data_IF_591059268943
#
_entry.id   IF_591059268943
#
_cell.length_a   1.000
_cell.length_b   1.000
_cell.length_c   1.000
_cell.angle_alpha   90.00
_cell.angle_beta   90.00
_cell.angle_gamma   90.00
#
_symmetry.space_group_name_H-M   'P 1'
#
loop_
_entity.id
_entity.type
_entity.pdbx_description
1 polymer ?
#
# COMPACT_ATOMS: atom_id res chain seq x y z
N UNK A 1 19.27 -17.21 0.51
CA UNK A 1 20.32 -15.99 1.64
C UNK A 1 19.16 -16.22 2.69
N UNK A 2 19.83 -15.04 3.92
CA UNK A 2 18.52 -15.15 4.86
C UNK A 2 18.27 -13.49 4.37
N UNK A 3 16.95 -13.55 4.41
CA UNK A 3 15.79 -12.49 4.04
C UNK A 3 15.04 -11.85 5.29
N UNK A 4 14.92 -10.61 5.73
CA UNK A 4 13.49 -9.73 6.88
C UNK A 4 12.78 -9.70 5.93
N UNK A 5 11.74 -10.91 6.25
CA UNK A 5 9.77 -10.82 6.24
C UNK A 5 9.51 -9.61 7.22
N UNK A 6 8.80 -8.84 6.33
CA UNK A 6 7.84 -7.41 7.13
C UNK A 6 6.23 -7.79 7.17
N UNK A 7 5.84 -7.32 7.97
CA UNK A 7 4.63 -7.94 7.39
C UNK A 7 3.10 -6.14 7.35
N UNK A 8 2.06 -6.43 7.17
CA UNK A 8 1.54 -5.10 6.38
C UNK A 8 0.76 -4.41 8.18
N UNK A 9 0.86 -5.52 8.80
CA UNK A 9 0.60 -4.47 10.33
C UNK A 9 1.71 -3.69 10.91
N UNK A 10 2.92 -4.30 10.90
CA UNK A 10 4.28 -3.45 11.14
C UNK A 10 4.60 -2.09 10.60
N UNK A 11 4.21 -2.48 8.84
CA UNK A 11 4.57 -1.31 8.06
C UNK A 11 3.48 -0.51 7.65
N UNK A 12 2.33 -0.90 7.94
CA UNK A 12 1.33 0.02 7.18
C UNK A 12 0.26 0.19 8.22
N UNK A 13 0.05 -0.48 9.18
CA UNK A 13 -1.13 -0.64 10.66
C UNK A 13 -2.00 -1.69 10.22
N UNK A 14 -1.79 -2.16 9.03
CA UNK A 14 -3.15 -3.17 8.50
C UNK A 14 -3.38 -2.52 7.49
N UNK A 15 -4.36 -3.64 6.50
CA UNK A 15 -5.03 -3.93 5.17
C UNK A 15 -5.96 -2.74 5.13
N UNK A 16 -6.80 -2.69 6.02
CA UNK A 16 -7.52 -1.27 5.65
C UNK A 16 -7.24 -0.32 5.90
N UNK A 17 -5.80 0.28 6.11
CA UNK A 17 -5.74 1.77 6.01
C UNK A 17 -4.73 1.72 4.50
N UNK A 18 -3.88 0.38 4.42
CA UNK A 18 -3.56 0.64 3.16
C UNK A 18 -4.71 0.48 2.04
N UNK A 19 -5.54 -0.04 2.07
CA UNK A 19 -6.60 -0.04 1.14
C UNK A 19 -7.07 1.46 1.28
N UNK A 20 -7.73 2.14 2.28
CA UNK A 20 -8.10 3.97 1.83
C UNK A 20 -7.03 4.74 1.26
N UNK A 21 -5.60 4.44 1.98
CA UNK A 21 -4.40 5.39 1.27
C UNK A 21 -4.09 5.12 -0.52
N UNK A 22 -3.72 4.14 -0.22
CA UNK A 22 -3.07 3.16 -1.70
C UNK A 22 -4.22 3.50 -2.80
N UNK A 23 -5.23 2.46 -2.33
CA UNK A 23 -5.60 1.43 -3.57
C UNK A 23 -7.34 2.44 -3.78
N UNK A 24 -7.71 3.44 -2.73
CA UNK A 24 -9.15 4.37 -2.63
C UNK A 24 -8.82 4.72 -4.29
N UNK A 25 -9.92 5.38 -4.75
CA UNK A 25 -10.04 6.47 -6.19
C UNK A 25 -9.56 7.48 -5.62
N UNK A 26 -8.27 8.26 -6.47
CA UNK A 26 -7.49 9.18 -6.93
C UNK A 26 -6.41 8.91 -5.41
N UNK A 27 -6.12 7.30 -4.60
CA UNK A 27 -5.06 7.43 -3.84
C UNK A 27 -3.42 7.25 -4.73
N UNK A 28 -3.22 6.47 -3.86
CA UNK A 28 -1.32 6.72 -4.31
C UNK A 28 -1.50 5.52 -5.49
N UNK A 29 -1.95 4.56 -5.66
CA UNK A 29 -1.82 4.14 -6.74
C UNK A 29 -2.52 4.67 -8.17
N UNK A 30 -3.34 4.60 -7.71
CA UNK A 30 -4.21 6.41 -9.23
C UNK A 30 -3.06 7.38 -9.74
N UNK A 31 -2.50 7.42 -8.59
CA UNK A 31 -1.18 8.76 -8.58
C UNK A 31 -0.22 8.16 -9.67
N UNK A 32 0.38 7.26 -9.08
CA UNK A 32 1.71 6.55 -9.69
C UNK A 32 1.04 6.24 -11.20
N UNK A 33 0.02 5.52 -11.41
CA UNK A 33 -0.40 4.91 -12.63
C UNK A 33 -0.97 6.16 -13.44
N UNK A 34 -1.18 7.00 -13.11
CA UNK A 34 -2.23 8.30 -13.63
C UNK A 34 -2.37 8.49 -15.39
N UNK A 35 -4.07 8.58 -15.36
CA UNK A 35 -4.65 7.94 -16.50
C UNK A 35 -3.70 7.90 -17.62
N UNK A 36 -3.69 6.85 -18.12
CA UNK A 36 -3.24 6.42 -19.75
C UNK A 36 -3.90 7.05 -20.68
#
# INVERSE_FOLDING_TARGET
PDVRLLTVDEVFGGWDKVQKEHFAAGGLLDQAYGAR
#
